data_IF_728554829702
#
_entry.id   IF_728554829702
#
_cell.length_a   1.000
_cell.length_b   1.000
_cell.length_c   1.000
_cell.angle_alpha   90.00
_cell.angle_beta   90.00
_cell.angle_gamma   90.00
#
_symmetry.space_group_name_H-M   'P 1'
#
loop_
_entity.id
_entity.type
_entity.pdbx_description
1 polymer ?
#
# COMPACT_ATOMS: atom_id res chain seq x y z
N UNK A 1 -23.01 -33.10 6.73
CA UNK A 1 -22.44 -32.48 6.14
C UNK A 1 -22.18 -31.31 7.07
N UNK A 2 -20.62 -30.98 7.32
CA UNK A 2 -20.68 -29.33 8.56
C UNK A 2 -21.94 -28.35 6.94
N UNK A 3 -22.06 -27.59 8.66
CA UNK A 3 -23.27 -26.69 8.21
C UNK A 3 -22.17 -25.43 7.27
N UNK A 4 -22.67 -24.83 5.79
CA UNK A 4 -22.20 -23.74 5.57
C UNK A 4 -21.76 -22.76 6.47
N UNK A 5 -20.55 -22.16 6.76
CA UNK A 5 -20.60 -21.00 6.77
C UNK A 5 -21.28 -19.86 6.51
N UNK A 6 -22.11 -18.91 7.32
CA UNK A 6 -23.15 -17.60 6.91
C UNK A 6 -22.48 -16.71 6.37
N UNK A 7 -22.92 -15.59 5.60
CA UNK A 7 -22.05 -14.58 5.29
C UNK A 7 -21.23 -13.70 6.58
N UNK A 8 -21.87 -13.70 7.42
CA UNK A 8 -21.31 -12.69 8.56
C UNK A 8 -19.92 -13.90 9.34
N UNK A 9 -20.40 -15.21 9.09
CA UNK A 9 -19.26 -15.66 9.99
C UNK A 9 -18.02 -15.80 8.75
N UNK A 10 -18.32 -15.55 7.12
CA UNK A 10 -17.28 -15.57 6.48
C UNK A 10 -16.66 -14.48 6.18
N UNK A 11 -17.46 -13.36 6.54
CA UNK A 11 -16.83 -11.97 6.68
C UNK A 11 -15.83 -11.90 7.68
N UNK A 12 -16.40 -12.36 9.11
CA UNK A 12 -15.42 -12.49 10.36
C UNK A 12 -14.08 -13.09 9.68
N UNK A 13 -14.16 -14.40 9.44
CA UNK A 13 -12.75 -15.46 9.49
C UNK A 13 -12.13 -14.60 8.39
N UNK A 14 -12.30 -13.73 7.12
CA UNK A 14 -11.75 -13.11 6.34
C UNK A 14 -11.18 -12.21 7.11
N UNK A 15 -11.47 -11.58 7.30
CA UNK A 15 -10.87 -10.09 8.46
C UNK A 15 -10.13 -10.97 9.15
N UNK A 16 -10.43 -11.48 10.15
CA UNK A 16 -9.03 -12.26 11.27
C UNK A 16 -7.85 -12.80 9.87
N UNK A 17 -8.31 -13.31 8.55
CA UNK A 17 -6.74 -14.31 8.14
C UNK A 17 -6.32 -13.02 7.88
N UNK A 18 -7.20 -11.60 7.70
CA UNK A 18 -5.78 -10.77 6.85
C UNK A 18 -5.27 -10.31 7.95
N UNK A 19 -5.60 -9.78 8.89
CA UNK A 19 -5.10 -9.15 10.61
C UNK A 19 -4.30 -9.85 10.80
N UNK A 20 -4.31 -11.06 11.01
CA UNK A 20 -3.31 -12.24 11.19
C UNK A 20 -1.92 -12.27 10.08
N UNK A 21 -2.52 -12.41 8.86
CA UNK A 21 -1.22 -12.43 7.58
C UNK A 21 -0.24 -11.11 7.53
N UNK A 22 -1.08 -9.74 7.97
CA UNK A 22 -0.38 -8.65 8.20
C UNK A 22 0.26 -8.53 9.18
N UNK A 23 0.21 -9.34 10.53
CA UNK A 23 0.98 -9.23 11.88
C UNK A 23 1.96 -10.25 11.57
N UNK A 24 2.20 -11.20 10.59
CA UNK A 24 2.51 -12.32 9.97
C UNK A 24 3.55 -11.73 8.83
N UNK A 25 3.48 -11.25 8.21
CA UNK A 25 4.43 -9.95 7.48
C UNK A 25 5.03 -8.95 7.97
N UNK A 26 4.56 -8.32 8.97
CA UNK A 26 5.56 -7.50 9.94
C UNK A 26 6.67 -8.43 10.36
N UNK A 27 6.37 -9.23 11.48
CA UNK A 27 7.03 -10.38 11.86
C UNK A 27 8.10 -11.03 11.41
N UNK A 28 7.77 -11.47 10.23
CA UNK A 28 8.40 -12.96 9.58
C UNK A 28 8.46 -12.44 8.35
N UNK A 29 8.10 -11.61 7.18
CA UNK A 29 8.34 -11.39 6.11
C UNK A 29 7.16 -12.46 5.03
N UNK A 30 7.15 -12.28 3.86
CA UNK A 30 6.59 -13.20 2.91
C UNK A 30 7.03 -14.72 3.15
N UNK A 31 8.68 -15.20 3.25
CA UNK A 31 9.36 -16.00 3.35
C UNK A 31 9.23 -17.15 4.43
N UNK A 32 8.75 -16.49 5.73
CA UNK A 32 8.42 -16.99 6.61
C UNK A 32 7.08 -17.46 7.38
N UNK A 33 6.87 -16.57 6.53
CA UNK A 33 5.06 -16.43 6.87
C UNK A 33 4.47 -18.07 6.62
N UNK A 34 3.88 -18.76 7.35
CA UNK A 34 3.23 -20.20 6.63
C UNK A 34 1.68 -19.89 6.62
N UNK A 35 1.13 -21.06 6.40
CA UNK A 35 -0.51 -21.30 6.27
C UNK A 35 -1.00 -21.78 8.15
N UNK A 36 0.00 -22.31 8.60
CA UNK A 36 -0.22 -23.41 9.78
C UNK A 36 0.33 -22.18 10.47
N UNK A 37 0.75 -21.08 10.62
CA UNK A 37 0.87 -19.97 11.66
C UNK A 37 -0.05 -19.52 11.92
N UNK A 38 -0.70 -18.76 10.40
CA UNK A 38 -2.04 -18.05 10.31
C UNK A 38 -3.03 -18.67 10.86
N UNK A 39 -3.45 -20.07 10.53
CA UNK A 39 -4.43 -21.09 11.18
C UNK A 39 -4.49 -20.86 12.55
N UNK A 40 -3.39 -20.96 13.05
CA UNK A 40 -3.18 -21.20 14.53
C UNK A 40 -3.39 -20.36 15.13
N UNK A 41 -3.26 -19.10 14.83
CA UNK A 41 -3.55 -17.50 15.43
C UNK A 41 -4.93 -17.05 14.95
N UNK A 42 -5.72 -17.32 14.13
CA UNK A 42 -6.78 -17.25 13.87
C UNK A 42 -7.65 -18.71 14.55
N UNK A 43 -7.25 -19.88 15.42
CA UNK A 43 -7.48 -20.58 15.50
C UNK A 43 -8.84 -21.74 14.83
N UNK A 44 -8.35 -21.88 13.64
CA UNK A 44 -9.43 -22.82 12.50
C UNK A 44 -8.33 -23.51 12.06
N UNK A 45 -8.76 -24.82 11.63
CA UNK A 45 -8.81 -25.72 11.09
C UNK A 45 -7.71 -25.84 9.63
N UNK A 46 -6.86 -25.90 9.46
CA UNK A 46 -6.15 -25.71 7.73
C UNK A 46 -6.92 -25.97 6.92
N UNK A 47 -7.97 -27.37 6.65
CA UNK A 47 -8.83 -27.44 5.86
C UNK A 47 -9.81 -26.05 5.62
N UNK A 48 -10.42 -25.52 6.84
CA UNK A 48 -11.15 -24.22 6.70
C UNK A 48 -10.52 -22.78 5.90
N UNK A 49 -8.97 -22.96 5.98
CA UNK A 49 -8.54 -21.88 5.16
C UNK A 49 -8.74 -21.88 3.83
N UNK A 50 -8.18 -23.30 3.36
CA UNK A 50 -8.46 -23.19 1.68
C UNK A 50 -10.26 -23.58 1.09
N UNK A 51 -11.25 -23.25 2.56
CA UNK A 51 -12.66 -22.49 1.68
C UNK A 51 -12.90 -20.76 1.69
N UNK A 52 -11.61 -20.28 1.99
CA UNK A 52 -11.47 -18.80 1.92
C UNK A 52 -10.55 -18.09 1.08
N UNK A 53 -9.25 -19.30 0.97
CA UNK A 53 -7.94 -18.61 0.12
C UNK A 53 -7.59 -19.51 -0.43
N UNK A 54 -7.31 -19.88 -2.30
CA UNK A 54 -6.76 -21.16 -2.48
C UNK A 54 -5.23 -20.95 -2.26
N UNK A 55 -4.73 -20.22 -1.91
CA UNK A 55 -3.06 -19.96 -1.33
C UNK A 55 -3.03 -19.02 -0.15
N UNK A 56 -1.51 -19.39 0.18
CA UNK A 56 -1.14 -18.27 0.71
C UNK A 56 -0.78 -17.27 0.39
N UNK A 57 -0.48 -17.35 -0.73
CA UNK A 57 0.23 -15.86 -1.88
C UNK A 57 -1.27 -14.80 -2.16
N UNK A 58 -2.56 -15.47 -2.23
CA UNK A 58 -3.68 -14.72 -2.21
C UNK A 58 -4.25 -13.70 -1.20
N UNK A 59 -3.49 -14.91 0.02
CA UNK A 59 -4.20 -14.14 1.42
C UNK A 59 -2.74 -12.83 1.98
N UNK A 60 -2.14 -13.40 1.42
CA UNK A 60 -0.71 -12.06 1.50
C UNK A 60 -0.94 -11.11 0.65
N UNK A 61 -1.71 -11.23 -0.52
CA UNK A 61 -1.12 -10.40 -1.60
C UNK A 61 -2.99 -9.34 -1.15
N UNK A 62 -4.25 -10.28 -0.49
CA UNK A 62 -5.41 -9.27 -0.09
C UNK A 62 -4.67 -8.70 1.21
N UNK A 63 -3.91 -9.26 2.23
CA UNK A 63 -3.22 -8.19 3.02
C UNK A 63 -2.57 -6.81 2.75
N UNK A 64 -1.61 -7.52 2.13
CA UNK A 64 -1.67 -6.21 1.29
C UNK A 64 -1.73 -5.06 0.76
N UNK A 65 -2.70 -5.94 -0.02
CA UNK A 65 -3.97 -4.43 -0.63
C UNK A 65 -4.73 -3.81 0.22
N UNK A 66 -4.87 -4.24 1.59
CA UNK A 66 -5.59 -3.78 2.48
C UNK A 66 -4.70 -2.71 3.02
N UNK A 67 -3.59 -2.91 3.36
CA UNK A 67 -2.48 -1.48 3.47
C UNK A 67 -1.94 -0.69 2.85
N UNK A 68 -2.35 -1.05 1.34
CA UNK A 68 -1.86 -0.33 0.49
C UNK A 68 -3.54 0.64 0.28
N UNK A 69 -4.59 0.43 0.22
CA UNK A 69 -5.92 1.12 0.39
C UNK A 69 -5.82 1.47 1.48
N UNK A 70 -5.39 1.74 2.62
CA UNK A 70 -5.47 2.39 4.03
C UNK A 70 -4.92 3.58 3.89
N UNK A 71 -3.82 3.25 3.05
CA UNK A 71 -2.86 4.64 2.90
C UNK A 71 -3.00 5.46 1.53
N UNK A 72 -3.80 4.93 0.88
CA UNK A 72 -4.49 5.86 -0.03
C UNK A 72 -5.64 6.96 0.16
N UNK A 73 -6.53 5.76 1.03
CA UNK A 73 -7.61 6.56 1.86
C UNK A 73 -6.99 7.66 2.79
N UNK A 74 -6.17 7.20 3.48
CA UNK A 74 -5.05 8.24 4.64
C UNK A 74 -5.27 9.53 3.49
N UNK A 75 -4.14 9.35 2.30
CA UNK A 75 -3.89 10.72 1.77
C UNK A 75 -5.04 11.29 0.86
N UNK A 76 -5.58 10.93 0.69
CA UNK A 76 -7.08 11.65 -0.21
C UNK A 76 -7.72 12.02 0.90
N UNK A 77 -8.03 11.65 2.26
CA UNK A 77 -8.76 11.74 3.17
C UNK A 77 -7.62 13.48 3.74
N UNK A 78 -6.94 13.25 3.84
CA UNK A 78 -5.47 14.60 4.63
C UNK A 78 -5.69 15.70 3.24
N UNK A 79 -5.45 15.62 1.95
CA UNK A 79 -5.47 16.23 0.88
C UNK A 79 -6.98 16.91 1.51
N UNK A 80 -8.38 16.27 0.88
CA UNK A 80 -9.33 17.03 1.11
C UNK A 80 -9.75 17.41 2.46
N UNK A 81 -9.09 17.50 3.38
CA UNK A 81 -9.46 18.07 4.49
C UNK A 81 -8.99 19.16 4.52
N UNK A 82 -7.90 19.60 3.21
CA UNK A 82 -7.38 21.46 3.37
C UNK A 82 -8.49 22.13 3.16
N UNK A 83 -9.35 22.75 3.58
CA UNK A 83 -10.48 23.53 3.64
C UNK A 83 -9.70 24.70 3.33
N UNK A 84 -8.69 25.27 3.47
CA UNK A 84 -7.88 26.82 2.96
C UNK A 84 -7.04 26.04 1.14
N UNK A 85 -6.58 27.11 1.02
CA UNK A 85 -6.29 27.08 -0.40
C UNK A 85 -4.82 25.97 -0.22
N UNK A 86 -4.82 25.38 -1.10
CA UNK A 86 -3.05 24.18 -0.92
C UNK A 86 -2.73 24.98 -1.79
N UNK A 87 -1.58 25.16 -0.88
CA UNK A 87 0.28 25.46 -0.83
C UNK A 87 1.10 24.33 -1.37
N UNK A 88 2.22 24.85 -1.85
CA UNK A 88 2.92 24.14 -1.98
C UNK A 88 3.33 23.43 -0.78
N UNK A 89 3.93 23.92 0.36
CA UNK A 89 4.45 23.63 1.47
C UNK A 89 3.49 23.20 1.73
N UNK A 90 1.72 23.34 2.03
CA UNK A 90 0.85 21.93 2.77
C UNK A 90 1.18 20.72 1.76
N UNK A 91 0.88 20.69 0.58
CA UNK A 91 1.14 19.73 -0.02
C UNK A 91 2.10 18.70 0.16
N UNK A 92 3.71 19.69 0.06
CA UNK A 92 4.51 19.22 0.32
C UNK A 92 4.69 18.45 1.63
N UNK A 93 4.00 18.80 2.55
CA UNK A 93 4.27 18.29 4.56
C UNK A 93 3.33 17.25 4.43
N UNK A 94 2.09 16.95 3.92
CA UNK A 94 1.14 16.30 3.35
C UNK A 94 1.60 15.02 3.22
N UNK A 95 2.38 14.84 1.67
CA UNK A 95 3.45 14.00 1.41
C UNK A 95 4.61 13.35 1.93
N UNK A 96 4.59 14.21 2.49
CA UNK A 96 5.96 14.17 3.81
C UNK A 96 5.56 13.22 4.59
N UNK A 97 4.82 13.54 4.95
CA UNK A 97 4.22 12.77 6.40
C UNK A 97 3.49 11.34 6.01
N UNK A 98 2.55 10.98 4.26
CA UNK A 98 2.63 9.66 3.91
C UNK A 98 3.67 9.31 3.83
N UNK A 99 4.65 9.27 3.11
CA UNK A 99 5.98 8.73 2.85
C UNK A 99 6.50 8.23 4.37
N UNK A 100 6.83 8.99 5.23
CA UNK A 100 7.41 8.13 6.55
C UNK A 100 6.11 7.24 7.22
N UNK A 101 5.06 7.35 6.99
CA UNK A 101 4.09 6.42 7.27
C UNK A 101 4.18 5.34 6.67
N UNK A 102 4.47 5.21 5.18
CA UNK A 102 4.23 3.82 4.39
C UNK A 102 5.67 3.33 4.55
N UNK A 103 6.41 4.35 4.90
CA UNK A 103 8.17 3.72 5.19
C UNK A 103 7.95 2.82 7.21
N UNK A 104 7.20 3.10 7.68
CA UNK A 104 6.90 2.25 9.02
C UNK A 104 5.85 1.47 8.51
N UNK A 105 5.44 0.82 7.55
CA UNK A 105 4.73 -0.27 7.44
C UNK A 105 5.76 -1.65 6.86
N UNK A 106 5.29 -2.80 7.39
CA UNK A 106 5.78 -3.97 6.64
C UNK A 106 6.16 -4.11 4.95
N UNK A 107 5.11 -2.70 3.99
CA UNK A 107 5.30 -2.66 2.99
C UNK A 107 6.65 -2.61 2.28
N UNK A 108 7.29 -1.38 2.65
CA UNK A 108 8.52 -1.04 2.20
C UNK A 108 9.41 -1.60 2.32
N UNK A 109 9.89 -2.83 3.32
CA UNK A 109 11.07 -3.83 3.69
C UNK A 109 10.35 -4.81 2.92
N UNK A 110 8.89 -5.03 2.64
CA UNK A 110 8.64 -6.09 1.70
C UNK A 110 8.93 -6.07 0.31
N UNK A 111 9.08 -5.02 -0.24
CA UNK A 111 9.12 -4.25 -1.43
C UNK A 111 10.73 -4.01 -1.56
N UNK A 112 11.64 -3.67 -0.45
CA UNK A 112 12.79 -3.38 -0.49
C UNK A 112 13.88 -4.73 -0.72
N UNK A 113 13.07 -5.98 -0.13
CA UNK A 113 13.61 -7.33 -0.10
C UNK A 113 13.11 -8.06 -1.15
N UNK A 114 12.40 -7.57 -2.52
CA UNK A 114 11.78 -8.54 -2.92
C UNK A 114 10.90 -9.52 -3.05
N UNK A 115 10.46 -9.46 -1.70
CA UNK A 115 9.43 -9.92 -1.49
C UNK A 115 8.17 -10.48 -2.14
N UNK A 116 7.90 -8.99 -2.19
CA UNK A 116 6.58 -8.77 -3.44
C UNK A 116 6.48 -9.15 -4.50
N UNK A 117 7.57 -9.51 -5.12
CA UNK A 117 7.43 -10.61 -7.18
C UNK A 117 7.29 -11.89 -6.57
N UNK A 118 7.60 -12.63 -4.98
CA UNK A 118 7.68 -14.02 -4.78
C UNK A 118 5.88 -13.98 -4.38
N UNK A 119 5.38 -13.21 -4.09
CA UNK A 119 3.89 -13.31 -4.30
C UNK A 119 3.58 -13.21 -5.34
N UNK A 120 3.69 -12.05 -6.19
CA UNK A 120 2.68 -11.53 -7.53
C UNK A 120 3.71 -13.04 -8.91
N UNK A 121 4.54 -13.71 -8.93
CA UNK A 121 4.75 -14.90 -9.61
C UNK A 121 3.71 -15.97 -9.33
N UNK A 122 3.06 -15.95 -8.03
CA UNK A 122 1.60 -17.11 -7.77
C UNK A 122 0.50 -16.43 -7.88
N UNK A 123 0.56 -15.19 -8.43
CA UNK A 123 -0.85 -14.70 -8.91
C UNK A 123 -1.36 -15.51 -9.85
N UNK A 124 -2.47 -15.26 -10.44
CA UNK A 124 -3.52 -15.05 -11.11
C UNK A 124 -2.93 -13.35 -12.13
N UNK A 125 -2.57 -13.57 -13.43
CA UNK A 125 -2.57 -12.28 -14.75
C UNK A 125 -3.90 -11.47 -13.97
N UNK A 126 -5.01 -12.24 -13.60
CA UNK A 126 -6.07 -11.32 -13.59
C UNK A 126 -5.90 -10.32 -12.72
N UNK A 127 -5.91 -11.08 -11.68
CA UNK A 127 -5.63 -10.23 -10.03
C UNK A 127 -4.31 -9.32 -9.96
N UNK A 128 -3.62 -9.94 -10.72
CA UNK A 128 -2.43 -8.38 -11.19
C UNK A 128 -3.32 -7.57 -11.59
N UNK A 129 -3.38 -7.67 -12.61
CA UNK A 129 -4.17 -6.08 -13.77
C UNK A 129 -5.38 -5.65 -13.21
N UNK A 130 -6.41 -6.16 -12.40
CA UNK A 130 -7.55 -5.35 -11.35
C UNK A 130 -6.90 -4.53 -10.52
N UNK A 131 -5.86 -4.81 -9.52
CA UNK A 131 -5.09 -4.21 -8.67
C UNK A 131 -4.41 -3.13 -9.50
N UNK A 132 -3.54 -3.16 -10.47
CA UNK A 132 -3.22 -2.03 -11.24
C UNK A 132 -4.29 -1.14 -11.78
N UNK A 133 -4.90 -1.32 -12.06
CA UNK A 133 -5.79 -0.69 -12.60
C UNK A 133 -6.92 0.16 -11.85
N UNK A 134 -6.60 -0.56 -10.44
CA UNK A 134 -7.17 0.64 -9.27
C UNK A 134 -6.75 1.17 -8.38
N UNK A 135 -5.68 1.30 -8.40
CA UNK A 135 -4.75 2.13 -8.31
C UNK A 135 -4.58 3.41 -9.14
N UNK A 136 -4.25 3.02 -10.55
CA UNK A 136 -3.98 4.68 -11.38
C UNK A 136 -5.46 5.18 -11.30
N UNK A 137 -6.76 4.29 -10.97
CA UNK A 137 -7.86 5.34 -10.56
C UNK A 137 -7.94 5.91 -9.48
N UNK A 138 -7.56 5.43 -8.40
CA UNK A 138 -7.17 5.69 -7.10
C UNK A 138 -6.23 7.29 -7.13
N UNK A 139 -5.24 7.20 -7.59
CA UNK A 139 -4.10 8.20 -7.84
C UNK A 139 -4.78 9.41 -8.64
N UNK A 140 -5.55 9.11 -10.05
CA UNK A 140 -6.43 10.36 -10.48
C UNK A 140 -7.01 10.81 -9.75
N UNK A 141 -8.27 10.16 -8.64
CA UNK A 141 -8.62 10.13 -7.91
C UNK A 141 -8.75 11.79 -6.99
N UNK A 142 -7.09 11.13 -6.29
CA UNK A 142 -6.57 12.21 -5.53
C UNK A 142 -5.56 13.20 -6.21
N UNK A 143 -5.33 13.39 -7.43
CA UNK A 143 -4.57 14.48 -8.36
C UNK A 143 -5.91 15.05 -8.16
N UNK A 144 -6.89 14.74 -9.24
CA UNK A 144 -7.70 15.30 -9.48
C UNK A 144 -8.62 16.56 -8.46
N UNK A 145 -8.69 16.06 -7.10
CA UNK A 145 -9.13 16.52 -6.05
C UNK A 145 -8.89 18.36 -5.61
N UNK A 146 -7.11 18.41 -6.47
CA UNK A 146 -6.62 19.64 -6.27
C UNK A 146 -6.55 20.43 -7.28
N UNK A 147 -7.08 21.59 -7.22
CA UNK A 147 -7.96 22.32 -8.11
C UNK A 147 -6.87 23.29 -9.18
N UNK A 148 -5.50 22.95 -8.88
CA UNK A 148 -4.36 23.46 -9.37
C UNK A 148 -3.43 22.57 -10.12
N UNK A 149 -4.02 21.39 -10.16
CA UNK A 149 -3.45 19.93 -11.32
C UNK A 149 -4.08 19.98 -12.56
N UNK A 150 -5.11 20.63 -12.57
CA UNK A 150 -6.28 20.71 -13.60
C UNK A 150 -5.25 21.08 -15.05
N UNK A 151 -5.67 19.95 -15.63
CA UNK A 151 -4.86 19.98 -16.81
C UNK A 151 -3.01 19.91 -17.39
N UNK A 152 -2.81 18.88 -15.73
CA UNK A 152 -1.68 18.23 -16.28
C UNK A 152 -1.72 16.99 -16.40
N UNK A 153 -0.43 16.48 -17.01
CA UNK A 153 -0.56 14.93 -17.21
C UNK A 153 -0.04 13.77 -16.21
N UNK A 154 -1.08 13.58 -15.28
CA UNK A 154 -1.23 12.78 -14.38
C UNK A 154 -0.12 11.72 -14.47
N UNK A 155 0.22 11.02 -14.91
CA UNK A 155 1.06 10.12 -15.61
C UNK A 155 2.80 10.02 -15.02
N UNK A 156 2.73 11.48 -15.93
CA UNK A 156 4.38 11.60 -15.36
C UNK A 156 4.45 12.24 -13.68
N UNK A 157 3.48 12.68 -12.85
CA UNK A 157 3.82 13.47 -11.65
C UNK A 157 3.38 11.78 -10.66
N UNK A 158 2.73 10.61 -11.25
CA UNK A 158 2.71 9.32 -10.63
C UNK A 158 3.62 8.75 -10.81
N UNK A 159 4.67 8.95 -11.91
CA UNK A 159 5.88 8.14 -12.28
C UNK A 159 6.95 8.88 -11.40
N UNK A 160 6.91 10.30 -11.08
CA UNK A 160 7.91 11.23 -10.17
C UNK A 160 7.65 10.24 -8.66
N UNK A 161 6.61 10.42 -8.47
CA UNK A 161 5.91 10.19 -7.24
C UNK A 161 6.30 8.79 -6.83
N UNK A 162 6.53 7.40 -7.17
CA UNK A 162 7.13 6.21 -7.59
C UNK A 162 7.99 5.87 -7.52
N UNK A 163 9.01 7.15 -8.20
CA UNK A 163 10.30 7.39 -8.52
C UNK A 163 11.09 7.82 -6.41
N UNK A 164 10.43 8.61 -6.48
CA UNK A 164 10.51 9.30 -4.58
C UNK A 164 10.32 8.10 -3.61
N UNK A 165 9.35 7.40 -3.74
CA UNK A 165 9.29 5.87 -3.45
C UNK A 165 10.29 4.90 -2.96
N UNK A 166 11.02 4.42 -4.61
CA UNK A 166 12.04 3.44 -4.84
C UNK A 166 13.15 4.18 -4.35
N UNK A 167 13.42 5.53 -4.24
CA UNK A 167 14.90 6.20 -3.45
C UNK A 167 14.38 6.05 -2.13
N UNK A 168 13.34 5.89 -1.69
CA UNK A 168 12.93 5.90 -0.09
C UNK A 168 13.26 4.53 0.58
N UNK A 169 13.34 3.54 -0.94
CA UNK A 169 13.48 2.27 -0.07
C UNK A 169 14.95 1.64 -0.21
N UNK A 170 15.60 2.48 -1.45
CA UNK A 170 17.19 2.82 -0.88
C UNK A 170 17.85 4.01 -0.08
N UNK A 171 17.14 4.34 0.74
CA UNK A 171 17.60 5.10 1.78
C UNK A 171 19.36 5.35 2.42
N UNK A 172 19.05 3.98 2.86
CA UNK A 172 20.79 3.71 3.06
C UNK A 172 21.58 3.95 2.09
N UNK A 173 21.42 3.89 0.95
CA UNK A 173 22.69 4.12 -0.63
C UNK A 173 22.51 5.60 -0.54
N UNK A 174 21.66 6.32 -0.24
CA UNK A 174 21.54 7.81 -0.55
C UNK A 174 22.20 8.47 0.44
N UNK A 175 22.17 7.79 2.24
CA UNK A 175 22.51 8.54 3.13
C UNK A 175 21.58 8.39 4.13
N UNK A 176 21.30 7.53 5.06
CA UNK A 176 20.00 7.27 6.11
C UNK A 176 20.22 9.01 7.11
N UNK A 177 21.27 9.76 6.88
CA UNK A 177 20.99 10.78 8.03
C UNK A 177 20.42 11.71 7.27
N UNK A 178 21.06 11.61 6.31
CA UNK A 178 20.16 12.77 5.20
C UNK A 178 18.97 12.74 4.64
N UNK A 179 18.89 11.46 4.54
CA UNK A 179 17.46 10.99 4.16
C UNK A 179 16.64 12.05 4.00
N UNK A 180 15.68 12.09 5.24
CA UNK A 180 14.53 12.83 5.23
C UNK A 180 14.96 14.50 4.82
N UNK A 181 15.80 15.03 4.78
CA UNK A 181 15.82 16.71 3.86
C UNK A 181 16.01 16.00 2.25
N UNK A 182 16.57 15.21 1.80
CA UNK A 182 16.84 14.77 0.58
C UNK A 182 15.10 14.55 0.08
N UNK A 183 14.22 13.52 0.96
CA UNK A 183 12.78 12.96 0.51
C UNK A 183 12.11 14.17 0.43
N UNK A 184 12.39 15.21 1.81
CA UNK A 184 11.44 16.40 1.55
C UNK A 184 11.76 17.35 -0.08
N UNK A 185 13.68 17.83 -0.11
CA UNK A 185 13.22 17.97 -1.48
C UNK A 185 13.13 17.36 -2.86
N UNK A 186 12.70 16.10 -2.80
CA UNK A 186 12.74 15.64 -3.56
C UNK A 186 10.89 15.67 -3.73
N UNK A 187 10.12 15.63 -3.37
CA UNK A 187 8.83 16.38 -2.55
C UNK A 187 8.71 17.22 -3.55
N UNK A 188 9.45 18.21 -2.49
CA UNK A 188 8.75 19.49 -2.98
C UNK A 188 8.92 19.83 -4.54
N UNK A 189 10.05 19.57 -5.15
CA UNK A 189 10.48 19.87 -6.64
C UNK A 189 9.38 19.21 -7.36
N UNK A 190 8.55 17.96 -7.15
CA UNK A 190 7.29 17.32 -7.83
C UNK A 190 5.82 18.21 -7.50
N UNK A 191 6.27 18.90 -6.60
CA UNK A 191 4.62 19.06 -5.84
C UNK A 191 5.08 20.87 -6.79
N UNK A 192 6.14 21.55 -6.73
CA UNK A 192 5.74 22.90 -7.29
C UNK A 192 5.44 22.71 -8.53
N UNK A 193 5.95 21.45 -9.55
CA UNK A 193 6.12 22.00 -10.86
C UNK A 193 4.48 21.33 -10.80
N UNK A 194 3.81 20.84 -10.29
CA UNK A 194 2.53 20.10 -10.21
C UNK A 194 1.53 21.29 -10.42
N UNK A 195 1.94 21.89 -9.38
CA UNK A 195 1.05 22.97 -8.78
C UNK A 195 1.55 24.74 -9.32
N UNK A 196 2.57 24.85 -10.23
CA UNK A 196 2.55 25.74 -11.36
C UNK A 196 2.27 25.26 -12.50
N UNK A 197 1.63 27.04 -12.63
CA UNK A 197 1.34 26.82 -14.54
C UNK A 197 1.67 26.79 -15.39
#
# INVERSE_FOLDING_TARGET
>A
MPKPYSEKEREYIIKHLKDEAKECLLLYGVKKTTVDEIVKRVNIPKGTFYLFYDSKELLLFDAINDIHNEIQTHLYNEVVSITEEITCEKLTDCLYGLYKKVDETCLSRIIANGELELIMRKLPEEIIKEHLTHDNVSMEQIINSIPQTKGKNIEYFSGAFRGIFLAMLHKNEIGEKIFDDVLRIMINGVVIQLMEE
#
